data_IF_926914760125
#
_entry.id   IF_926914760125
#
_cell.length_a   1.000
_cell.length_b   1.000
_cell.length_c   1.000
_cell.angle_alpha   90.00
_cell.angle_beta   90.00
_cell.angle_gamma   90.00
#
_symmetry.space_group_name_H-M   'P 1'
#
loop_
_entity.id
_entity.type
_entity.pdbx_description
1 polymer ?
#
# COMPACT_ATOMS: atom_id res chain seq x y z
N UNK A 1 32.07 -22.22 15.15
CA UNK A 1 32.48 -23.36 16.11
C UNK A 1 32.98 -22.61 17.30
N UNK A 2 32.91 -22.85 18.41
CA UNK A 2 33.13 -22.22 19.24
C UNK A 2 34.59 -23.14 19.79
N UNK A 3 36.09 -23.13 19.70
CA UNK A 3 36.81 -23.66 19.83
C UNK A 3 37.10 -24.08 21.43
N UNK A 4 36.78 -25.04 22.05
CA UNK A 4 36.78 -25.27 24.14
C UNK A 4 38.40 -25.40 24.01
N UNK A 5 38.80 -25.51 24.69
CA UNK A 5 40.07 -25.36 25.91
C UNK A 5 40.74 -26.37 25.97
N UNK A 6 40.94 -27.63 25.59
CA UNK A 6 41.26 -28.70 26.38
C UNK A 6 43.06 -29.27 26.56
N UNK A 7 43.26 -28.29 26.99
CA UNK A 7 44.87 -28.04 27.80
C UNK A 7 44.55 -28.64 29.26
N UNK A 8 45.66 -29.91 29.85
CA UNK A 8 45.17 -30.08 31.27
C UNK A 8 46.12 -29.51 31.66
N UNK A 9 45.31 -29.19 33.27
CA UNK A 9 45.73 -28.33 34.34
C UNK A 9 47.30 -29.21 34.95
N UNK A 10 48.44 -28.40 34.83
CA UNK A 10 49.70 -29.48 35.21
C UNK A 10 50.13 -28.99 36.74
N UNK A 11 49.82 -28.02 37.61
CA UNK A 11 49.73 -27.92 38.94
C UNK A 11 48.62 -27.51 39.65
N UNK A 12 48.94 -27.69 41.43
CA UNK A 12 47.52 -27.71 42.00
C UNK A 12 46.67 -28.87 42.44
N UNK A 13 45.71 -28.51 43.11
CA UNK A 13 44.11 -29.22 43.89
C UNK A 13 43.86 -29.93 42.59
N UNK A 14 44.24 -29.11 41.11
CA UNK A 14 42.93 -29.29 40.06
C UNK A 14 43.68 -30.00 38.94
N UNK A 15 44.82 -30.41 39.29
CA UNK A 15 46.11 -31.21 38.46
C UNK A 15 45.44 -32.50 38.04
N UNK A 16 45.84 -32.50 36.66
CA UNK A 16 45.00 -33.63 35.49
C UNK A 16 43.81 -33.65 35.00
N UNK A 17 42.90 -32.62 35.36
CA UNK A 17 42.03 -31.92 35.30
C UNK A 17 42.00 -31.37 33.64
N UNK A 18 41.29 -31.32 32.51
CA UNK A 18 40.85 -30.21 31.58
C UNK A 18 40.27 -28.70 31.69
N UNK A 19 41.31 -27.89 31.41
CA UNK A 19 41.04 -26.33 31.85
C UNK A 19 39.28 -25.82 31.45
N UNK A 20 38.92 -26.42 30.34
CA UNK A 20 37.38 -26.13 30.06
C UNK A 20 36.34 -26.56 31.56
N UNK A 21 37.17 -28.10 32.08
CA UNK A 21 36.05 -28.89 32.95
C UNK A 21 36.19 -27.91 34.33
N UNK A 22 36.80 -26.90 34.85
CA UNK A 22 37.39 -26.56 35.91
C UNK A 22 37.14 -24.76 35.76
N UNK A 23 37.60 -24.59 34.83
CA UNK A 23 37.52 -23.16 34.11
C UNK A 23 36.81 -22.64 33.85
N UNK A 24 35.52 -21.50 34.45
CA UNK A 24 34.33 -20.79 33.45
C UNK A 24 34.85 -20.17 32.26
N UNK A 25 36.24 -19.52 32.49
CA UNK A 25 37.07 -18.58 31.45
C UNK A 25 38.55 -19.32 31.48
N UNK A 26 38.54 -20.12 29.94
CA UNK A 26 39.80 -20.24 29.78
C UNK A 26 41.20 -19.64 29.89
N UNK A 27 41.85 -19.80 30.77
CA UNK A 27 43.62 -18.77 31.15
C UNK A 27 44.42 -19.18 29.68
N UNK A 28 44.39 -20.38 29.51
CA UNK A 28 45.16 -20.23 27.92
C UNK A 28 45.50 -20.02 26.61
N UNK A 29 43.85 -19.30 26.77
CA UNK A 29 43.80 -18.08 25.41
C UNK A 29 44.83 -16.85 25.45
N UNK A 30 45.55 -17.08 24.49
CA UNK A 30 45.91 -15.85 24.76
C UNK A 30 45.53 -14.70 23.83
N UNK A 31 45.37 -13.29 24.19
CA UNK A 31 44.53 -12.70 23.42
C UNK A 31 46.43 -11.46 23.15
N UNK A 32 46.74 -10.70 21.73
CA UNK A 32 47.45 -10.27 21.74
C UNK A 32 46.61 -8.76 21.00
N UNK A 33 47.52 -7.83 21.54
CA UNK A 33 47.32 -6.47 21.62
C UNK A 33 47.15 -5.94 20.36
N UNK A 34 46.14 -5.45 19.24
CA UNK A 34 45.75 -5.02 17.79
C UNK A 34 46.58 -3.45 17.28
N UNK A 35 47.34 -3.14 18.67
CA UNK A 35 48.50 -1.93 18.33
C UNK A 35 49.84 -2.16 18.47
N UNK A 36 50.37 -2.89 19.41
CA UNK A 36 51.74 -3.11 19.36
C UNK A 36 52.08 -4.71 19.58
N UNK A 37 50.95 -5.99 19.22
CA UNK A 37 51.04 -7.05 19.42
C UNK A 37 51.37 -7.36 20.85
N UNK A 38 51.40 -7.45 21.73
CA UNK A 38 51.42 -7.80 23.02
C UNK A 38 50.29 -8.37 23.51
N UNK A 39 51.28 -10.05 24.38
CA UNK A 39 50.65 -11.06 24.14
C UNK A 39 49.69 -11.82 25.51
N UNK A 40 48.58 -11.50 25.93
CA UNK A 40 48.16 -11.22 27.17
C UNK A 40 47.33 -12.49 27.65
N UNK A 41 47.40 -13.09 28.46
CA UNK A 41 46.50 -14.31 29.59
C UNK A 41 45.39 -13.81 29.10
N UNK A 42 45.05 -12.42 29.51
CA UNK A 42 43.71 -12.24 30.09
C UNK A 42 43.29 -10.88 29.33
N UNK A 43 41.86 -11.06 28.73
CA UNK A 43 41.35 -9.99 27.60
C UNK A 43 41.08 -8.75 28.48
N UNK A 44 40.97 -8.72 30.56
CA UNK A 44 41.00 -7.43 31.43
C UNK A 44 42.27 -6.88 31.76
N UNK A 45 43.64 -8.09 31.57
CA UNK A 45 44.65 -7.37 31.23
C UNK A 45 45.41 -6.31 30.38
N UNK A 46 44.97 -6.96 28.76
CA UNK A 46 45.08 -6.47 27.43
C UNK A 46 44.35 -5.17 27.51
N UNK A 47 43.27 -5.47 28.11
CA UNK A 47 42.56 -3.84 28.41
C UNK A 47 42.80 -2.79 29.10
N UNK A 48 43.61 -2.77 30.28
CA UNK A 48 43.89 -1.82 31.03
C UNK A 48 45.85 -1.78 30.40
N UNK A 49 46.08 -2.75 29.62
CA UNK A 49 47.60 -2.39 28.99
C UNK A 49 47.38 -1.50 27.93
N UNK A 50 46.23 -1.80 26.92
CA UNK A 50 45.24 -0.53 26.21
C UNK A 50 45.05 0.78 27.08
N UNK A 51 44.51 0.46 28.11
CA UNK A 51 44.19 1.71 28.45
C UNK A 51 45.21 2.97 29.10
N UNK A 52 46.39 2.35 29.42
CA UNK A 52 47.79 2.26 29.97
C UNK A 52 48.80 3.19 28.86
N UNK A 53 49.19 2.79 28.01
CA UNK A 53 50.10 2.49 27.05
C UNK A 53 49.68 2.70 25.37
N UNK A 54 48.36 2.74 25.26
CA UNK A 54 47.59 3.49 24.13
C UNK A 54 46.69 4.27 24.24
N UNK A 55 46.66 5.22 25.30
CA UNK A 55 45.50 6.26 25.33
C UNK A 55 45.00 7.06 24.20
N UNK A 56 43.85 6.91 23.73
CA UNK A 56 43.39 7.18 22.23
C UNK A 56 42.66 6.44 21.63
N UNK A 57 43.04 5.19 21.44
CA UNK A 57 42.32 4.41 20.57
C UNK A 57 41.28 3.48 21.07
N UNK A 58 40.25 3.41 20.55
CA UNK A 58 38.23 2.96 20.84
C UNK A 58 37.63 3.20 21.96
N UNK A 59 37.08 4.34 21.89
CA UNK A 59 35.85 4.82 22.48
C UNK A 59 34.57 4.30 21.67
N UNK A 60 34.73 2.65 22.05
CA UNK A 60 33.10 2.41 21.73
C UNK A 60 33.39 1.26 22.45
N UNK A 61 32.39 1.37 23.58
CA UNK A 61 31.37 0.15 23.89
C UNK A 61 30.84 1.08 25.50
N UNK A 62 29.47 1.74 24.42
CA UNK A 62 27.78 2.23 25.65
C UNK A 62 28.13 2.00 27.16
N UNK A 63 28.55 3.43 27.91
CA UNK A 63 27.75 3.51 28.97
C UNK A 63 26.67 4.66 28.85
N UNK A 64 25.71 4.85 29.46
CA UNK A 64 24.58 5.78 29.23
C UNK A 64 25.30 7.48 29.64
N UNK A 65 24.92 8.44 28.79
CA UNK A 65 25.40 9.19 28.23
C UNK A 65 24.87 10.03 29.44
N UNK A 66 26.14 10.67 30.27
CA UNK A 66 25.82 11.85 31.54
C UNK A 66 27.40 12.59 31.42
N UNK A 67 27.42 13.46 30.95
CA UNK A 67 28.49 14.59 30.59
C UNK A 67 29.83 13.99 29.94
N UNK A 68 30.46 15.03 29.22
CA UNK A 68 30.64 15.99 28.76
C UNK A 68 30.56 16.50 26.98
N UNK A 69 29.95 16.96 26.37
CA UNK A 69 30.37 17.61 25.49
C UNK A 69 31.37 19.29 25.53
N UNK A 70 32.27 18.75 25.35
CA UNK A 70 33.49 20.59 25.03
C UNK A 70 32.42 21.32 24.36
N UNK A 71 31.77 22.52 24.93
CA UNK A 71 31.11 24.02 24.36
C UNK A 71 30.04 22.88 23.27
N UNK A 72 28.85 22.96 23.82
CA UNK A 72 27.75 22.98 22.75
C UNK A 72 27.76 24.17 21.60
N UNK A 73 27.03 24.05 20.57
CA UNK A 73 26.70 25.34 20.10
C UNK A 73 25.75 26.22 20.60
N UNK A 74 26.19 27.43 20.70
CA UNK A 74 26.19 28.43 22.12
C UNK A 74 24.15 28.07 22.14
N UNK A 75 23.71 28.28 23.49
CA UNK A 75 22.00 27.66 23.59
C UNK A 75 21.33 28.61 22.80
N UNK A 76 21.49 29.81 22.66
CA UNK A 76 20.95 30.30 21.87
C UNK A 76 21.10 29.33 20.77
N UNK A 77 21.72 29.85 19.70
CA UNK A 77 21.70 29.14 18.52
C UNK A 77 21.01 27.58 18.25
N UNK A 78 21.40 26.39 19.25
CA UNK A 78 20.98 25.43 19.13
C UNK A 78 19.07 25.31 19.90
N UNK A 79 18.63 26.20 20.34
CA UNK A 79 17.50 26.64 20.60
C UNK A 79 16.68 26.88 19.76
N UNK A 80 17.57 27.78 18.93
CA UNK A 80 16.25 28.60 17.74
C UNK A 80 16.12 27.81 16.62
N UNK A 81 17.47 26.24 16.30
CA UNK A 81 17.42 25.32 15.81
C UNK A 81 16.31 24.75 16.20
N UNK A 82 16.10 24.08 17.41
CA UNK A 82 14.92 23.21 17.56
C UNK A 82 13.52 24.46 17.45
N UNK A 83 13.31 25.57 17.54
CA UNK A 83 12.14 26.14 17.44
C UNK A 83 12.18 26.42 15.90
N UNK A 84 13.16 26.16 14.80
CA UNK A 84 12.88 26.26 13.61
C UNK A 84 12.45 25.15 13.04
N UNK A 85 12.94 24.18 13.19
CA UNK A 85 12.51 22.24 13.38
C UNK A 85 11.43 21.94 13.34
N UNK A 86 10.43 22.95 15.22
CA UNK A 86 9.27 22.61 15.40
C UNK A 86 8.45 23.48 14.22
N UNK A 87 8.71 25.00 14.04
CA UNK A 87 7.62 25.45 13.02
C UNK A 87 7.72 24.90 11.63
N UNK A 88 8.73 24.38 11.05
CA UNK A 88 8.90 23.35 10.03
C UNK A 88 8.01 22.06 9.97
N UNK A 89 7.96 21.78 10.99
CA UNK A 89 7.16 20.36 11.32
C UNK A 89 5.97 20.49 10.91
N UNK A 90 5.61 21.91 12.66
CA UNK A 90 4.38 22.45 12.29
C UNK A 90 3.29 22.51 11.17
N UNK A 91 4.29 23.22 10.11
CA UNK A 91 3.76 24.07 8.83
C UNK A 91 3.95 22.39 7.49
N UNK A 92 4.60 21.48 8.06
CA UNK A 92 4.38 20.07 7.67
C UNK A 92 3.11 18.77 8.01
N UNK A 93 2.86 19.27 9.21
CA UNK A 93 1.31 18.79 9.62
C UNK A 93 0.41 19.22 8.99
N UNK A 94 0.50 20.97 9.17
CA UNK A 94 -0.73 21.49 8.52
C UNK A 94 -1.03 21.55 7.78
N UNK A 95 0.18 20.91 6.67
CA UNK A 95 0.08 20.73 5.30
C UNK A 95 -0.46 19.57 5.21
N UNK A 96 0.06 18.40 5.70
CA UNK A 96 -0.24 17.12 5.43
C UNK A 96 -2.35 16.89 6.08
N UNK A 97 -2.29 17.82 7.12
CA UNK A 97 -3.85 18.18 7.45
C UNK A 97 -4.72 18.52 6.64
N UNK A 98 -3.74 19.45 5.80
CA UNK A 98 -4.63 20.43 4.48
C UNK A 98 -4.75 19.18 3.34
N UNK A 99 -3.76 18.92 3.29
CA UNK A 99 -4.43 17.40 2.00
C UNK A 99 -4.92 16.63 2.60
N UNK A 100 -5.24 16.30 3.86
CA UNK A 100 -6.26 15.08 4.07
C UNK A 100 -7.51 15.39 4.69
N UNK A 101 -7.83 16.62 4.62
CA UNK A 101 -9.12 17.69 4.31
C UNK A 101 -9.57 17.88 3.22
N UNK A 102 -8.90 17.75 2.17
CA UNK A 102 -9.18 18.00 0.89
C UNK A 102 -9.95 16.52 0.57
N UNK A 103 -11.18 16.50 0.35
CA UNK A 103 -12.05 15.51 -0.31
C UNK A 103 -11.31 14.72 -1.30
N UNK A 104 -10.91 13.55 -1.24
CA UNK A 104 -10.31 12.60 -1.72
C UNK A 104 -11.45 11.69 -2.25
N UNK A 105 -11.98 12.91 -3.52
CA UNK A 105 -13.47 12.41 -4.33
C UNK A 105 -12.92 11.07 -5.29
N UNK A 106 -12.08 10.26 -4.58
CA UNK A 106 -11.27 9.10 -5.65
C UNK A 106 -12.82 8.28 -6.21
N UNK A 107 -12.67 8.07 -7.12
CA UNK A 107 -13.87 7.66 -7.79
C UNK A 107 -12.94 6.48 -7.62
N UNK A 108 -14.29 5.26 -7.17
CA UNK A 108 -13.79 3.79 -7.51
C UNK A 108 -14.66 3.06 -7.86
N UNK A 109 -14.12 2.54 -8.81
CA UNK A 109 -15.00 1.10 -9.98
C UNK A 109 -15.74 0.16 -9.03
N UNK A 110 -16.98 0.57 -8.86
CA UNK A 110 -17.96 -0.69 -8.34
C UNK A 110 -18.10 -0.71 -6.88
N UNK A 111 -17.38 0.51 -6.35
CA UNK A 111 -17.57 1.25 -5.11
C UNK A 111 -18.81 1.23 -4.06
N UNK A 112 -19.81 1.37 -4.68
CA UNK A 112 -21.71 1.07 -4.75
C UNK A 112 -21.97 0.60 -5.79
N UNK A 113 -23.55 -0.13 -5.66
CA UNK A 113 -24.11 -0.73 -6.54
C UNK A 113 -24.30 0.47 -7.99
N UNK A 114 -24.26 -0.30 -9.35
CA UNK A 114 -24.08 0.87 -10.54
C UNK A 114 -25.84 1.39 -10.39
N UNK A 115 -26.48 0.39 -10.01
CA UNK A 115 -27.81 1.41 -9.86
C UNK A 115 -28.22 2.27 -8.89
N UNK A 116 -27.28 2.16 -7.67
CA UNK A 116 -27.83 2.78 -6.79
C UNK A 116 -26.86 4.31 -6.85
N UNK A 117 -25.65 4.17 -7.32
CA UNK A 117 -25.08 5.25 -7.68
C UNK A 117 -25.59 6.35 -9.24
N UNK A 118 -26.64 5.39 -10.14
CA UNK A 118 -27.62 6.22 -10.75
C UNK A 118 -28.66 6.72 -10.31
N UNK A 119 -29.24 6.20 -9.48
CA UNK A 119 -30.19 6.55 -8.57
C UNK A 119 -30.02 7.61 -7.93
N UNK A 120 -29.02 7.97 -7.44
CA UNK A 120 -27.88 9.09 -6.63
C UNK A 120 -27.99 10.40 -7.78
N UNK A 121 -27.71 9.98 -9.29
CA UNK A 121 -26.85 10.77 -9.67
C UNK A 121 -28.20 11.62 -10.69
N UNK A 122 -29.68 10.40 -10.78
CA UNK A 122 -30.37 11.33 -11.08
C UNK A 122 -31.70 11.56 -10.02
N UNK A 123 -31.70 11.49 -8.87
CA UNK A 123 -32.56 11.68 -8.21
C UNK A 123 -33.87 11.04 -8.55
N UNK A 124 -33.47 9.68 -8.79
CA UNK A 124 -35.25 9.21 -9.40
C UNK A 124 -34.62 7.60 -9.75
N UNK A 125 -35.14 6.76 -9.05
CA UNK A 125 -35.28 5.48 -8.86
C UNK A 125 -35.76 4.82 -11.10
N UNK A 126 -37.01 5.69 -11.19
CA UNK A 126 -37.84 5.37 -12.48
C UNK A 126 -36.70 6.13 -13.47
N UNK A 127 -36.00 7.49 -13.04
CA UNK A 127 -35.11 8.27 -14.23
C UNK A 127 -33.66 7.03 -14.71
N UNK A 128 -33.30 6.51 -13.41
CA UNK A 128 -31.95 5.66 -13.51
C UNK A 128 -32.21 4.32 -14.03
N UNK A 129 -33.56 3.21 -13.83
CA UNK A 129 -34.05 2.35 -14.63
C UNK A 129 -34.21 2.48 -16.07
N UNK A 130 -34.90 3.97 -16.35
CA UNK A 130 -35.35 4.00 -17.68
C UNK A 130 -33.61 4.55 -18.98
N UNK A 131 -32.50 5.09 -17.83
CA UNK A 131 -31.24 5.14 -18.17
C UNK A 131 -30.90 3.82 -18.55
N UNK A 132 -30.67 2.79 -17.57
CA UNK A 132 -30.53 1.53 -17.74
C UNK A 132 -30.34 0.56 -18.55
N UNK A 133 -32.08 1.27 -18.98
CA UNK A 133 -32.67 -0.18 -19.95
C UNK A 133 -32.59 0.66 -21.86
N UNK A 134 -32.68 1.56 -21.44
CA UNK A 134 -31.99 2.11 -23.09
C UNK A 134 -30.86 2.17 -23.44
N UNK A 135 -29.85 1.71 -22.49
CA UNK A 135 -28.29 1.49 -22.99
C UNK A 135 -27.85 -0.52 -22.77
N UNK A 136 -28.72 -0.95 -22.62
CA UNK A 136 -28.47 -2.57 -22.41
C UNK A 136 -27.92 -3.06 -24.14
N UNK A 137 -26.99 -2.73 -24.07
CA UNK A 137 -26.89 -3.12 -25.53
C UNK A 137 -24.96 -3.28 -24.91
N UNK A 138 -24.02 -4.24 -25.57
CA UNK A 138 -22.75 -4.21 -25.38
C UNK A 138 -22.24 -3.39 -25.30
N UNK A 139 -22.58 -2.44 -27.27
CA UNK A 139 -22.04 -1.29 -28.02
C UNK A 139 -21.98 -0.14 -27.10
N UNK A 140 -23.33 -0.02 -26.23
CA UNK A 140 -23.75 1.26 -25.34
C UNK A 140 -23.55 1.07 -23.91
N UNK A 141 -22.86 -0.18 -23.30
CA UNK A 141 -22.31 -0.14 -22.21
C UNK A 141 -21.32 0.91 -21.91
N UNK A 142 -20.59 1.52 -22.48
CA UNK A 142 -19.49 2.56 -22.39
C UNK A 142 -20.78 3.93 -22.01
N UNK A 143 -21.64 3.76 -22.19
CA UNK A 143 -23.08 5.46 -22.05
C UNK A 143 -22.93 5.17 -20.10
N UNK A 144 -22.76 3.67 -20.00
CA UNK A 144 -23.37 3.59 -18.57
C UNK A 144 -22.21 3.94 -17.49
N UNK A 145 -21.16 3.60 -18.10
CA UNK A 145 -19.33 4.31 -17.64
C UNK A 145 -19.38 5.62 -17.89
N UNK A 146 -19.95 5.98 -18.89
CA UNK A 146 -19.19 7.58 -18.74
C UNK A 146 -20.39 8.20 -18.06
N UNK A 147 -21.30 7.62 -17.42
CA UNK A 147 -22.52 8.50 -17.02
C UNK A 147 -21.76 8.02 -15.33
N UNK A 148 -21.61 7.09 -15.08
CA UNK A 148 -21.09 6.79 -13.96
C UNK A 148 -19.35 7.51 -13.46
N UNK A 149 -18.91 7.23 -14.26
CA UNK A 149 -17.58 7.43 -13.60
C UNK A 149 -16.24 8.42 -14.81
N UNK A 150 -16.95 8.69 -15.89
CA UNK A 150 -16.05 9.86 -16.47
C UNK A 150 -16.74 11.09 -16.77
N UNK A 151 -18.32 11.08 -17.13
CA UNK A 151 -18.79 12.46 -17.04
C UNK A 151 -18.12 13.59 -16.35
N UNK A 152 -18.08 14.68 -16.23
CA UNK A 152 -17.39 16.01 -15.37
C UNK A 152 -16.10 15.38 -15.35
N UNK A 153 -15.47 14.78 -15.19
CA UNK A 153 -14.30 14.24 -14.79
C UNK A 153 -12.85 14.74 -15.96
N UNK A 154 -11.81 14.84 -15.84
CA UNK A 154 -11.02 15.55 -16.72
C UNK A 154 -10.32 13.91 -17.17
N UNK A 155 -9.57 13.74 -18.26
CA UNK A 155 -8.82 12.39 -18.59
C UNK A 155 -7.95 11.99 -17.94
N UNK A 156 -7.13 12.98 -17.07
CA UNK A 156 -6.14 12.58 -16.33
C UNK A 156 -6.38 12.06 -14.96
N UNK A 157 -8.15 12.18 -14.76
CA UNK A 157 -8.29 12.16 -13.29
C UNK A 157 -9.72 11.11 -13.88
N UNK A 158 -9.50 10.14 -14.80
CA UNK A 158 -10.16 9.33 -14.70
C UNK A 158 -10.04 7.98 -13.78
N UNK A 159 -10.89 6.98 -13.55
CA UNK A 159 -10.55 6.21 -12.63
C UNK A 159 -10.41 4.73 -13.08
N UNK A 160 -10.42 5.00 -14.73
CA UNK A 160 -9.85 3.97 -15.28
C UNK A 160 -8.93 4.31 -16.31
N UNK A 161 -7.70 4.15 -17.01
CA UNK A 161 -6.86 4.73 -17.90
C UNK A 161 -6.49 2.89 -18.76
N UNK A 162 -6.41 3.34 -20.07
CA UNK A 162 -5.93 2.77 -21.34
C UNK A 162 -4.72 3.14 -22.08
N UNK A 163 -3.53 2.13 -21.89
CA UNK A 163 -2.63 2.57 -23.14
C UNK A 163 -2.88 1.82 -24.09
N UNK A 164 -1.78 1.61 -24.77
CA UNK A 164 -1.53 0.85 -26.15
C UNK A 164 -1.56 -0.21 -26.24
N UNK A 165 -2.00 -1.66 -26.76
CA UNK A 165 -2.23 -2.89 -26.34
C UNK A 165 -3.24 -3.73 -25.59
N UNK A 166 -3.86 -2.49 -25.39
CA UNK A 166 -4.95 -3.14 -24.32
C UNK A 166 -5.19 -3.26 -22.77
N UNK A 167 -3.62 -2.22 -22.42
CA UNK A 167 -3.11 -2.03 -20.71
C UNK A 167 -3.74 -1.43 -20.09
N UNK A 168 -4.98 -1.87 -19.17
CA UNK A 168 -5.80 -1.19 -18.25
C UNK A 168 -5.04 -1.07 -17.25
N UNK A 169 -5.59 0.31 -16.70
CA UNK A 169 -5.04 0.35 -15.23
C UNK A 169 -6.12 1.30 -14.66
N UNK A 170 -6.22 0.89 -13.08
CA UNK A 170 -7.68 1.33 -12.46
C UNK A 170 -8.01 1.28 -11.23
N UNK A 171 -8.85 1.57 -10.35
CA UNK A 171 -8.84 1.47 -8.83
C UNK A 171 -9.85 0.77 -8.75
N UNK A 172 -9.52 -0.31 -7.78
CA UNK A 172 -10.54 -1.64 -7.18
C UNK A 172 -11.45 -0.50 -6.09
N UNK A 173 -12.61 -1.45 -5.28
CA UNK A 173 -12.65 -1.49 -3.99
C UNK A 173 -11.66 -1.37 -2.95
N UNK A 174 -10.64 -1.35 -2.70
CA UNK A 174 -9.67 -1.33 -1.73
C UNK A 174 -9.23 -0.04 -2.06
N UNK A 175 -9.15 0.85 -3.13
CA UNK A 175 -8.60 2.04 -3.86
C UNK A 175 -7.14 1.57 -4.03
N UNK A 176 -7.02 0.60 -4.47
CA UNK A 176 -5.69 0.40 -5.53
C UNK A 176 -5.92 0.12 -6.29
N UNK A 177 -4.35 0.35 -6.95
CA UNK A 177 -4.20 0.28 -8.97
C UNK A 177 -4.01 -1.28 -9.42
N UNK A 178 -5.09 -1.91 -10.06
CA UNK A 178 -4.88 -2.99 -10.65
C UNK A 178 -4.22 -2.74 -12.04
N UNK A 179 -3.12 -3.39 -12.30
CA UNK A 179 -2.86 -3.38 -13.79
C UNK A 179 -3.57 -4.91 -14.07
N UNK A 180 -4.41 -4.14 -15.34
CA UNK A 180 -4.85 -5.62 -16.37
C UNK A 180 -4.70 -5.04 -17.35
N UNK A 181 -3.63 -6.40 -17.82
CA UNK A 181 -2.98 -6.46 -19.10
C UNK A 181 -4.03 -6.89 -20.28
N UNK A 182 -4.29 -6.61 -21.63
CA UNK A 182 -5.58 -7.54 -22.41
C UNK A 182 -6.75 -6.35 -21.79
N UNK A 183 -7.19 -6.01 -20.95
CA UNK A 183 -8.47 -5.84 -20.73
C UNK A 183 -9.58 -6.40 -20.40
N UNK A 184 -9.23 -8.37 -19.82
CA UNK A 184 -10.41 -8.86 -19.41
C UNK A 184 -11.04 -8.39 -18.27
N UNK A 185 -10.03 -8.52 -17.76
CA UNK A 185 -10.78 -8.41 -16.01
C UNK A 185 -11.89 -6.99 -15.63
N UNK A 186 -11.19 -5.40 -16.44
CA UNK A 186 -11.95 -4.28 -16.40
C UNK A 186 -13.03 -4.78 -16.71
N UNK A 187 -13.63 -5.22 -18.08
CA UNK A 187 -14.48 -5.57 -18.90
C UNK A 187 -15.25 -6.44 -18.10
N UNK A 188 -14.65 -7.69 -17.56
CA UNK A 188 -15.82 -8.49 -16.86
C UNK A 188 -16.45 -8.15 -15.55
N UNK A 189 -15.98 -7.27 -15.10
CA UNK A 189 -16.05 -6.76 -13.68
C UNK A 189 -16.87 -5.66 -13.88
N UNK A 190 -16.80 -4.79 -15.19
CA UNK A 190 -17.89 -3.60 -15.87
C UNK A 190 -19.03 -4.25 -16.16
N UNK A 191 -19.40 -5.53 -17.07
CA UNK A 191 -20.36 -6.36 -17.18
C UNK A 191 -21.21 -7.13 -15.96
N UNK A 192 -20.31 -7.41 -14.83
CA UNK A 192 -20.84 -8.24 -13.74
C UNK A 192 -21.66 -7.15 -13.37
N UNK A 193 -20.82 -5.95 -12.83
CA UNK A 193 -22.07 -4.88 -12.59
C UNK A 193 -23.27 -4.10 -12.82
N UNK A 194 -22.62 -3.95 -14.14
CA UNK A 194 -23.43 -3.78 -14.88
C UNK A 194 -25.16 -4.40 -14.94
N UNK A 195 -24.98 -6.55 -14.83
CA UNK A 195 -25.54 -7.46 -14.60
C UNK A 195 -26.23 -7.45 -13.15
N UNK A 196 -25.37 -6.71 -12.17
CA UNK A 196 -26.28 -6.69 -10.83
C UNK A 196 -26.94 -5.45 -10.41
N UNK A 197 -27.13 -4.34 -11.14
CA UNK A 197 -27.63 -2.92 -11.61
C UNK A 197 -28.95 -3.54 -12.16
N UNK A 198 -28.98 -4.16 -13.45
CA UNK A 198 -30.09 -4.64 -14.01
C UNK A 198 -31.06 -5.59 -13.26
N UNK A 199 -30.51 -6.28 -12.19
CA UNK A 199 -30.88 -7.67 -11.52
C UNK A 199 -31.68 -6.46 -10.00
N UNK A 200 -30.70 -5.66 -9.92
CA UNK A 200 -31.30 -4.58 -8.92
C UNK A 200 -32.59 -4.05 -9.02
N UNK A 201 -32.29 -3.17 -10.28
CA UNK A 201 -33.40 -2.44 -10.74
C UNK A 201 -34.67 -3.16 -11.00
N UNK A 202 -34.42 -4.86 -11.34
CA UNK A 202 -35.76 -5.72 -11.56
C UNK A 202 -36.38 -5.90 -10.20
N UNK A 203 -35.48 -6.14 -9.39
CA UNK A 203 -35.94 -6.38 -7.89
C UNK A 203 -37.20 -5.53 -7.66
N UNK A 204 -36.86 -4.02 -7.79
CA UNK A 204 -37.09 -2.97 -7.00
C UNK A 204 -38.31 -2.88 -7.91
N UNK A 205 -38.36 -2.54 -9.09
CA UNK A 205 -39.68 -3.04 -9.75
C UNK A 205 -41.16 -4.13 -9.65
N UNK A 206 -40.64 -5.11 -9.22
CA UNK A 206 -41.67 -6.24 -8.70
C UNK A 206 -42.07 -5.68 -7.40
N UNK A 207 -40.91 -5.07 -6.93
CA UNK A 207 -41.91 -4.64 -5.21
C UNK A 207 -42.22 -3.97 -5.53
N UNK A 208 -42.29 -2.80 -6.29
CA UNK A 208 -43.26 -1.65 -6.68
C UNK A 208 -44.67 -2.04 -7.40
N UNK A 209 -44.66 -3.02 -8.21
CA UNK A 209 -45.88 -3.49 -8.91
C UNK A 209 -46.41 -4.68 -7.90
N UNK A 210 -45.43 -5.17 -6.51
CA UNK A 210 -46.80 -5.80 -5.61
C UNK A 210 -47.40 -4.87 -4.69
N UNK A 211 -47.08 -3.76 -4.65
CA UNK A 211 -47.24 -2.69 -3.66
C UNK A 211 -48.48 -2.03 -4.73
N UNK A 212 -48.08 -1.58 -5.95
CA UNK A 212 -49.25 -0.90 -6.67
C UNK A 212 -49.30 -1.17 -8.26
N UNK A 213 -50.85 -1.90 -8.07
CA UNK A 213 -51.22 -2.64 -9.37
C UNK A 213 -50.89 -1.72 -11.26
N UNK A 214 -49.69 -2.02 -11.37
CA UNK A 214 -48.88 -1.04 -12.62
C UNK A 214 -48.22 -2.54 -13.10
N UNK A 215 -48.84 -2.88 -14.37
CA UNK A 215 -48.22 -3.54 -15.38
C UNK A 215 -47.08 -3.13 -16.05
N UNK A 216 -45.73 -2.97 -15.27
CA UNK A 216 -44.70 -2.57 -15.92
C UNK A 216 -44.74 -3.65 -16.83
N UNK A 217 -44.01 -3.43 -17.72
CA UNK A 217 -43.68 -5.15 -18.64
C UNK A 217 -42.44 -5.44 -18.07
N UNK A 218 -42.65 -6.42 -17.06
CA UNK A 218 -41.76 -6.98 -16.58
C UNK A 218 -41.25 -8.89 -17.20
N UNK A 219 -41.84 -8.91 -18.19
CA UNK A 219 -41.74 -9.98 -18.86
C UNK A 219 -40.21 -9.50 -19.85
N UNK A 220 -40.56 -8.16 -20.81
CA UNK A 220 -39.76 -7.39 -21.39
C UNK A 220 -38.09 -7.26 -21.01
N UNK A 221 -38.79 -7.02 -19.64
CA UNK A 221 -37.17 -6.68 -18.78
C UNK A 221 -36.59 -7.57 -18.68
N UNK A 222 -37.06 -8.81 -18.05
CA UNK A 222 -36.37 -10.09 -17.79
C UNK A 222 -35.79 -10.79 -19.10
N UNK A 223 -36.89 -10.61 -20.05
CA UNK A 223 -36.09 -11.16 -21.47
C UNK A 223 -35.38 -9.88 -22.05
N UNK A 224 -34.79 -8.67 -21.77
CA UNK A 224 -33.12 -8.23 -21.82
C UNK A 224 -32.25 -8.44 -21.37
N UNK A 225 -32.58 -9.00 -19.67
CA UNK A 225 -31.56 -8.90 -18.77
C UNK A 225 -31.18 -10.42 -19.61
N UNK A 226 -32.29 -11.50 -19.38
CA UNK A 226 -31.25 -12.81 -20.55
C UNK A 226 -30.58 -12.77 -21.94
N UNK A 227 -31.02 -11.64 -22.48
CA UNK A 227 -30.47 -11.81 -23.55
C UNK A 227 -29.22 -10.64 -23.63
N UNK A 228 -29.18 -9.84 -22.44
CA UNK A 228 -27.66 -9.34 -21.93
C UNK A 228 -26.50 -10.53 -21.58
N UNK A 229 -27.16 -11.41 -20.77
CA UNK A 229 -26.60 -12.25 -20.39
C UNK A 229 -25.38 -13.68 -21.26
N UNK A 230 -26.36 -13.51 -22.34
CA UNK A 230 -26.32 -14.58 -23.57
C UNK A 230 -24.98 -13.36 -24.81
N UNK A 231 -25.09 -12.43 -24.69
CA UNK A 231 -24.27 -11.15 -25.26
C UNK A 231 -23.07 -11.82 -25.09
N UNK A 232 -22.42 -12.67 -25.22
CA UNK A 232 -20.76 -12.39 -25.24
C UNK A 232 -19.59 -11.58 -25.89
N UNK A 233 -20.12 -10.47 -26.22
CA UNK A 233 -19.24 -9.73 -26.78
C UNK A 233 -18.44 -8.72 -26.31
N UNK A 234 -17.83 -9.53 -25.38
CA UNK A 234 -16.60 -8.92 -24.81
C UNK A 234 -15.51 -7.66 -25.47
N UNK A 235 -15.23 -8.19 -26.48
CA UNK A 235 -14.45 -7.75 -27.32
C UNK A 235 -14.78 -6.54 -27.82
N UNK A 236 -16.21 -5.97 -28.20
CA UNK A 236 -16.41 -4.85 -28.87
C UNK A 236 -16.31 -3.81 -27.45
N UNK A 237 -16.86 -4.45 -26.67
CA UNK A 237 -17.44 -3.52 -25.18
C UNK A 237 -15.43 -3.17 -24.70
N UNK A 238 -14.77 -3.81 -24.96
CA UNK A 238 -13.74 -3.65 -24.65
C UNK A 238 -12.63 -2.58 -25.48
N UNK A 239 -13.16 -2.96 -26.82
CA UNK A 239 -12.55 -2.15 -27.94
C UNK A 239 -13.29 -0.57 -27.80
N UNK A 240 -14.26 -0.54 -27.46
CA UNK A 240 -14.98 0.75 -27.09
C UNK A 240 -14.40 1.57 -25.74
N UNK A 241 -14.71 0.74 -24.80
CA UNK A 241 -13.81 1.19 -23.70
C UNK A 241 -12.36 1.38 -23.79
N UNK A 242 -11.18 0.96 -24.39
CA UNK A 242 -10.28 0.82 -24.91
C UNK A 242 -9.78 2.54 -25.32
N UNK A 243 -10.70 2.48 -26.47
CA UNK A 243 -11.11 4.01 -27.05
C UNK A 243 -11.54 5.44 -26.21
N UNK A 244 -12.37 5.20 -25.56
CA UNK A 244 -12.48 6.03 -24.65
C UNK A 244 -11.83 6.52 -23.38
N UNK A 245 -11.04 5.71 -23.21
CA UNK A 245 -10.23 5.81 -21.80
C UNK A 245 -8.90 5.90 -21.87
N UNK A 246 -8.54 5.83 -23.25
CA UNK A 246 -7.03 6.06 -23.77
C UNK A 246 -6.47 7.26 -23.61
N UNK A 247 -5.69 7.33 -22.65
CA UNK A 247 -4.46 8.29 -21.64
C UNK A 247 -3.12 7.50 -21.65
N UNK A 248 -2.14 7.88 -22.46
CA UNK A 248 -0.60 7.29 -21.95
C UNK A 248 0.01 8.16 -20.58
N UNK A 249 -0.69 9.14 -20.65
CA UNK A 249 0.09 10.47 -19.73
C UNK A 249 -0.22 10.51 -18.53
N UNK A 250 -1.62 9.24 -18.41
CA UNK A 250 -2.19 9.38 -17.24
C UNK A 250 -1.51 9.09 -15.89
N UNK A 251 -1.82 9.48 -14.80
CA UNK A 251 -0.82 9.62 -13.35
C UNK A 251 -0.82 8.24 -13.08
N UNK A 252 -1.91 7.00 -13.63
CA UNK A 252 -1.53 5.97 -13.24
C UNK A 252 -0.62 4.89 -13.88
N UNK A 253 0.18 5.43 -15.35
CA UNK A 253 1.31 4.84 -15.68
C UNK A 253 2.69 5.69 -15.04
N UNK A 254 3.06 6.62 -14.41
CA UNK A 254 3.70 7.29 -13.83
C UNK A 254 4.45 7.19 -13.12
#
# INVERSE_FOLDING_TARGET
MQSYCCIPITTGINKGKLCKDINKYCRHKTTACDICGEVFSHKSSMGRHKLKLHPGTKKELIKPVRKSIEQPPSTQEYKKLQSELRILRQQMNDRIDKVEQEPKNIIIIGDETMFKSLTNKFGSDEKAMEFLLSNIKPERNIDIVNKLYLEGIERNRYPIACTDGYRFRYLNRSGKIVDDKGGRKIVSKLESEIHCALVEANSKLLKDAEQHCMIYNIESLQNQIYKYRALGDHMKFREVLAKTVYNEGHPFFN
#
